data_IF_133575325765
#
_entry.id   IF_133575325765
#
_cell.length_a   1.000
_cell.length_b   1.000
_cell.length_c   1.000
_cell.angle_alpha   90.00
_cell.angle_beta   90.00
_cell.angle_gamma   90.00
#
_symmetry.space_group_name_H-M   'P 1'
#
loop_
_entity.id
_entity.type
_entity.pdbx_description
1 polymer ?
#
# COMPACT_ATOMS: atom_id res chain seq x y z
N UNK A 1 -15.55 -37.91 1.00
CA UNK A 1 -15.56 -38.28 2.11
C UNK A 1 -17.62 -37.84 2.31
N UNK A 2 -18.32 -39.13 2.39
CA UNK A 2 -19.38 -38.50 3.03
C UNK A 2 -19.35 -38.22 4.13
N UNK A 3 -20.46 -37.00 4.69
CA UNK A 3 -20.62 -37.02 6.17
C UNK A 3 -21.37 -37.58 6.92
N UNK A 4 -21.11 -37.27 7.96
CA UNK A 4 -21.64 -38.55 9.09
C UNK A 4 -23.45 -38.37 8.81
N UNK A 5 -24.46 -37.52 8.52
CA UNK A 5 -25.32 -37.09 8.05
C UNK A 5 -25.83 -37.70 6.79
N UNK A 6 -25.20 -37.61 5.99
CA UNK A 6 -24.93 -38.20 4.56
C UNK A 6 -25.44 -40.18 4.95
N UNK A 7 -24.31 -40.13 5.32
CA UNK A 7 -24.62 -41.93 5.78
C UNK A 7 -25.31 -42.69 6.93
N UNK A 8 -26.15 -41.66 7.87
CA UNK A 8 -27.21 -41.49 8.13
C UNK A 8 -28.67 -41.52 7.35
N UNK A 9 -28.54 -40.79 6.75
CA UNK A 9 -30.04 -40.61 5.89
C UNK A 9 -29.55 -42.12 4.78
N UNK A 10 -28.55 -42.34 3.71
CA UNK A 10 -28.16 -42.85 3.28
C UNK A 10 -28.76 -44.63 3.79
N UNK A 11 -28.53 -45.08 5.51
CA UNK A 11 -28.75 -45.80 6.13
C UNK A 11 -30.25 -45.98 6.32
N UNK A 12 -31.14 -44.90 6.83
CA UNK A 12 -32.38 -44.67 6.84
C UNK A 12 -32.66 -45.38 5.70
N UNK A 13 -32.46 -44.76 4.44
CA UNK A 13 -33.08 -44.90 2.62
C UNK A 13 -32.89 -46.38 2.39
N UNK A 14 -31.83 -47.23 2.78
CA UNK A 14 -31.84 -48.53 2.44
C UNK A 14 -32.64 -49.51 3.35
N UNK A 15 -33.28 -49.29 3.92
CA UNK A 15 -34.34 -50.46 4.96
C UNK A 15 -35.52 -49.94 5.19
N UNK A 16 -36.12 -49.62 3.84
CA UNK A 16 -37.35 -48.93 4.37
C UNK A 16 -38.28 -48.62 2.59
N UNK A 17 -38.83 -49.82 2.79
CA UNK A 17 -39.81 -49.20 1.45
C UNK A 17 -40.95 -48.22 1.68
N UNK A 18 -41.99 -47.83 0.40
CA UNK A 18 -43.21 -46.44 0.77
C UNK A 18 -44.09 -47.20 1.93
N UNK A 19 -44.18 -48.13 2.44
CA UNK A 19 -44.95 -48.58 3.46
C UNK A 19 -45.09 -48.19 4.46
N UNK A 20 -44.30 -47.89 5.03
CA UNK A 20 -44.08 -47.28 6.48
C UNK A 20 -44.33 -46.10 7.37
N UNK A 21 -45.82 -45.96 7.37
CA UNK A 21 -46.26 -44.56 7.91
C UNK A 21 -45.53 -43.63 9.24
N UNK A 22 -44.99 -45.07 9.97
CA UNK A 22 -44.48 -43.99 11.14
C UNK A 22 -42.76 -43.63 10.41
N UNK A 23 -41.95 -44.02 9.94
CA UNK A 23 -40.87 -43.55 9.24
C UNK A 23 -41.07 -42.04 8.79
N UNK A 24 -42.46 -42.24 7.57
CA UNK A 24 -42.71 -40.21 7.32
C UNK A 24 -43.27 -39.68 8.22
N UNK A 25 -43.78 -39.85 9.38
CA UNK A 25 -43.90 -38.78 10.66
C UNK A 25 -42.76 -38.67 11.28
N UNK A 26 -41.42 -39.40 11.09
CA UNK A 26 -40.29 -39.09 12.22
C UNK A 26 -39.65 -38.53 10.86
N UNK A 27 -39.75 -38.51 9.70
CA UNK A 27 -38.91 -37.62 8.76
C UNK A 27 -39.50 -35.81 8.38
N UNK A 28 -41.21 -35.97 8.50
CA UNK A 28 -41.36 -34.68 8.76
C UNK A 28 -41.34 -34.05 9.88
N UNK A 29 -41.16 -34.81 11.13
CA UNK A 29 -40.73 -34.15 12.31
C UNK A 29 -38.93 -33.56 12.35
N UNK A 30 -38.79 -34.47 11.61
CA UNK A 30 -37.29 -34.08 11.50
C UNK A 30 -37.10 -32.74 10.75
N UNK A 31 -38.07 -32.64 9.50
CA UNK A 31 -38.34 -31.07 8.48
C UNK A 31 -38.51 -30.01 9.29
N UNK A 32 -39.48 -30.58 10.38
CA UNK A 32 -40.26 -29.17 10.96
C UNK A 32 -39.25 -29.20 11.92
N UNK A 33 -38.33 -29.86 12.90
CA UNK A 33 -37.69 -29.03 13.43
C UNK A 33 -36.39 -28.70 12.93
N UNK A 34 -36.09 -28.77 11.74
CA UNK A 34 -34.75 -28.42 11.15
C UNK A 34 -35.17 -26.55 10.22
N UNK A 35 -36.37 -26.79 9.90
CA UNK A 35 -37.31 -25.65 9.77
C UNK A 35 -37.21 -24.23 10.85
N UNK A 36 -37.84 -25.12 11.96
CA UNK A 36 -37.90 -23.90 12.88
C UNK A 36 -36.59 -24.23 13.66
N UNK A 37 -34.94 -24.50 13.41
CA UNK A 37 -34.05 -24.00 14.01
C UNK A 37 -33.61 -23.28 12.67
N UNK A 38 -34.09 -23.17 11.44
CA UNK A 38 -33.29 -21.87 10.55
C UNK A 38 -34.24 -20.85 11.08
N UNK A 39 -33.38 -20.03 12.00
CA UNK A 39 -33.16 -19.25 12.98
C UNK A 39 -33.70 -17.50 12.12
N UNK A 40 -34.47 -16.93 11.78
CA UNK A 40 -34.98 -16.02 11.45
C UNK A 40 -33.75 -15.19 10.91
N UNK A 41 -33.75 -15.41 10.17
CA UNK A 41 -32.49 -14.23 9.11
C UNK A 41 -32.70 -13.09 9.84
N UNK A 42 -31.58 -12.11 10.70
CA UNK A 42 -32.06 -11.45 11.35
C UNK A 42 -32.34 -10.21 10.09
N UNK A 43 -33.39 -9.06 10.44
CA UNK A 43 -33.15 -8.08 9.48
C UNK A 43 -31.88 -6.71 9.61
N UNK A 44 -31.47 -7.30 7.92
CA UNK A 44 -30.38 -6.59 7.35
C UNK A 44 -30.17 -5.74 7.97
N UNK A 45 -29.77 -5.08 9.15
CA UNK A 45 -29.06 -4.12 9.92
C UNK A 45 -27.83 -3.88 9.05
N UNK A 46 -27.30 -2.56 8.79
CA UNK A 46 -26.41 -2.28 7.42
C UNK A 46 -25.19 -3.07 8.14
N UNK A 47 -24.75 -4.13 7.66
CA UNK A 47 -23.79 -5.20 7.78
C UNK A 47 -22.56 -3.88 8.05
N UNK A 48 -21.93 -3.66 8.96
CA UNK A 48 -20.75 -2.56 8.64
C UNK A 48 -19.76 -4.13 8.67
N UNK A 49 -19.40 -3.87 7.92
CA UNK A 49 -18.26 -5.23 7.13
C UNK A 49 -17.27 -4.51 7.92
N UNK A 50 -16.56 -5.43 9.14
CA UNK A 50 -14.90 -5.37 9.16
C UNK A 50 -14.34 -5.50 7.75
N UNK A 51 -14.71 -4.10 7.09
CA UNK A 51 -13.45 -4.56 5.56
C UNK A 51 -12.07 -3.86 6.47
N UNK A 52 -11.23 -5.15 6.18
CA UNK A 52 -10.14 -5.17 6.18
C UNK A 52 -9.50 -3.87 5.18
N UNK A 53 -9.73 -2.61 5.68
CA UNK A 53 -8.99 -1.91 5.12
C UNK A 53 -7.53 -1.46 5.27
N UNK A 54 -7.14 -1.53 4.26
CA UNK A 54 -5.61 -1.16 4.00
C UNK A 54 -5.47 0.06 3.95
N UNK A 55 -4.57 0.99 4.69
CA UNK A 55 -4.12 2.33 4.25
C UNK A 55 -2.62 2.01 3.75
N UNK A 56 -2.97 2.72 2.50
CA UNK A 56 -1.53 2.87 1.83
C UNK A 56 -1.22 4.25 1.28
N UNK A 57 0.15 4.39 1.24
CA UNK A 57 0.83 6.06 0.67
C UNK A 57 1.45 6.22 -0.25
N UNK A 58 1.20 7.04 -0.98
CA UNK A 58 1.93 7.26 -2.02
C UNK A 58 3.63 8.04 -1.82
N UNK A 59 4.11 7.85 -2.60
CA UNK A 59 5.46 8.42 -1.74
C UNK A 59 6.04 8.97 -3.06
N UNK A 60 6.71 10.54 -2.88
CA UNK A 60 7.35 11.03 -4.70
C UNK A 60 8.04 9.96 -4.82
N UNK A 61 8.29 9.68 -5.72
CA UNK A 61 9.43 8.82 -6.69
C UNK A 61 10.81 9.22 -6.67
N UNK A 62 11.61 9.10 -5.74
CA UNK A 62 12.89 9.58 -5.25
C UNK A 62 13.69 9.95 -6.52
N UNK A 63 13.79 11.34 -6.44
CA UNK A 63 14.38 12.13 -7.71
C UNK A 63 15.59 11.19 -8.44
N UNK A 64 15.27 10.63 -9.45
CA UNK A 64 16.24 10.17 -10.29
C UNK A 64 17.95 10.14 -9.45
N UNK A 65 18.57 9.26 -9.67
CA UNK A 65 20.35 9.51 -9.60
C UNK A 65 20.85 10.44 -9.87
N UNK A 66 20.42 10.46 -11.52
CA UNK A 66 20.88 11.83 -12.06
C UNK A 66 20.23 13.31 -11.43
N UNK A 67 19.12 13.40 -11.38
CA UNK A 67 18.89 15.06 -11.10
C UNK A 67 19.38 14.85 -9.34
N UNK A 68 19.57 13.85 -8.83
CA UNK A 68 20.47 14.18 -7.46
C UNK A 68 21.96 14.70 -7.54
N UNK A 69 22.56 14.44 -8.86
CA UNK A 69 23.96 14.80 -9.31
C UNK A 69 23.94 15.86 -9.79
N UNK A 70 23.11 16.05 -10.87
CA UNK A 70 22.71 17.30 -11.18
C UNK A 70 22.22 18.94 -10.06
N UNK A 71 21.41 18.41 -9.31
CA UNK A 71 21.32 18.88 -8.17
C UNK A 71 22.51 19.63 -7.13
N UNK A 72 23.25 18.47 -7.12
CA UNK A 72 24.41 18.26 -6.59
C UNK A 72 25.89 19.18 -7.08
N UNK A 73 25.54 19.38 -8.48
CA UNK A 73 26.66 20.03 -8.95
C UNK A 73 26.35 21.41 -9.30
N UNK A 74 25.25 21.71 -9.04
CA UNK A 74 24.71 23.03 -9.16
C UNK A 74 24.78 23.64 -8.07
N UNK A 75 24.63 23.33 -6.76
CA UNK A 75 25.07 23.66 -5.44
C UNK A 75 26.43 23.71 -5.16
N UNK A 76 27.64 23.00 -5.73
CA UNK A 76 28.37 23.45 -5.75
C UNK A 76 28.77 24.29 -6.30
N UNK A 77 28.61 24.32 -8.13
CA UNK A 77 28.62 25.57 -8.31
C UNK A 77 28.38 26.84 -7.86
N UNK A 78 27.17 27.17 -7.34
CA UNK A 78 26.72 28.44 -6.09
C UNK A 78 27.64 28.02 -5.26
N UNK A 79 28.22 27.42 -4.63
CA UNK A 79 28.79 27.34 -3.45
C UNK A 79 30.43 28.14 -3.73
N UNK A 80 30.91 27.54 -4.72
CA UNK A 80 32.20 27.69 -5.28
C UNK A 80 32.06 29.30 -5.71
N UNK A 81 31.01 29.57 -6.49
CA UNK A 81 31.05 31.22 -7.22
C UNK A 81 31.14 32.29 -5.57
N UNK A 82 30.24 32.26 -4.57
CA UNK A 82 29.91 32.47 -3.36
C UNK A 82 30.65 32.40 -2.80
N UNK A 83 31.66 31.63 -2.78
CA UNK A 83 33.32 31.40 -1.61
C UNK A 83 34.27 32.53 -2.11
N UNK A 84 34.16 32.47 -3.70
CA UNK A 84 35.42 33.06 -4.19
C UNK A 84 35.11 34.90 -4.35
N UNK A 85 33.99 35.59 -4.29
CA UNK A 85 33.02 36.11 -4.33
C UNK A 85 33.67 37.04 -2.85
N UNK A 86 33.13 35.85 -1.72
CA UNK A 86 33.60 36.29 -0.33
C UNK A 86 35.17 36.75 -0.54
N UNK A 87 35.63 35.61 -0.80
CA UNK A 87 37.08 35.39 -0.66
C UNK A 87 37.74 37.02 -1.47
N UNK A 88 37.32 37.11 -2.46
CA UNK A 88 37.56 38.25 -3.21
C UNK A 88 37.49 39.38 -2.65
N UNK A 89 36.41 39.48 -1.73
CA UNK A 89 35.75 41.14 -0.84
C UNK A 89 36.60 40.94 0.20
N UNK A 90 36.94 39.99 0.91
CA UNK A 90 37.68 39.41 2.09
C UNK A 90 39.56 40.41 1.92
N UNK A 91 39.88 39.48 1.02
CA UNK A 91 41.33 40.23 0.16
C UNK A 91 41.27 41.43 0.01
N UNK A 92 40.14 42.10 -0.37
CA UNK A 92 40.40 43.22 -0.65
C UNK A 92 40.34 44.41 0.75
N UNK A 93 40.27 43.56 1.64
CA UNK A 93 39.93 44.35 3.42
C UNK A 93 41.50 44.06 3.74
N UNK A 94 41.81 42.64 3.69
CA UNK A 94 42.59 42.38 4.28
C UNK A 94 44.12 42.74 3.57
N UNK A 95 44.76 43.11 3.00
CA UNK A 95 45.68 43.74 2.10
C UNK A 95 46.60 44.98 3.18
N UNK A 96 45.87 45.55 3.91
CA UNK A 96 46.12 46.90 4.98
C UNK A 96 47.05 46.16 6.60
N UNK A 97 46.57 45.15 6.77
CA UNK A 97 46.31 44.99 8.45
C UNK A 97 46.65 43.31 8.53
N UNK A 98 48.34 42.89 9.41
CA UNK A 98 48.81 41.61 9.49
C UNK A 98 48.28 40.32 9.12
N UNK A 99 49.06 39.87 8.07
CA UNK A 99 48.61 38.66 7.24
C UNK A 99 49.41 37.27 8.44
N UNK A 100 49.58 37.57 9.48
CA UNK A 100 50.05 36.05 10.37
C UNK A 100 48.55 35.19 11.12
N UNK A 101 47.93 36.33 11.53
CA UNK A 101 46.87 35.87 13.35
C UNK A 101 45.42 35.60 11.90
N UNK A 102 45.41 36.48 10.47
CA UNK A 102 44.83 35.85 9.68
C UNK A 102 44.60 34.49 8.83
N UNK A 103 45.65 34.23 9.08
CA UNK A 103 46.05 32.19 8.25
C UNK A 103 44.93 31.35 9.07
N UNK A 104 45.31 31.50 10.79
CA UNK A 104 44.93 31.01 11.33
C UNK A 104 42.89 30.77 11.35
N UNK A 105 42.59 32.13 11.40
CA UNK A 105 41.23 32.45 10.96
C UNK A 105 40.53 31.48 9.86
N UNK A 106 41.39 31.60 8.95
CA UNK A 106 40.94 31.17 7.59
C UNK A 106 41.08 29.85 6.97
N UNK A 107 41.88 29.18 7.94
CA UNK A 107 41.95 27.16 8.65
C UNK A 107 41.19 26.92 9.31
N UNK A 108 40.68 28.05 9.99
CA UNK A 108 39.21 27.28 10.89
C UNK A 108 37.99 27.62 9.87
N UNK A 109 37.95 28.89 9.15
CA UNK A 109 36.82 29.18 8.31
C UNK A 109 36.76 28.25 7.49
N UNK A 110 37.72 27.10 6.48
CA UNK A 110 37.73 26.35 5.59
C UNK A 110 37.66 24.72 6.20
N UNK A 111 37.66 24.66 7.64
CA UNK A 111 37.45 23.53 8.79
C UNK A 111 35.49 23.84 8.84
N UNK A 112 34.95 24.96 8.97
CA UNK A 112 33.81 25.04 9.52
C UNK A 112 33.10 24.96 7.87
N UNK A 113 33.77 25.33 6.76
CA UNK A 113 32.80 25.27 5.69
C UNK A 113 32.76 23.84 5.36
N UNK A 114 33.79 23.16 5.51
CA UNK A 114 33.89 21.45 5.02
C UNK A 114 32.77 21.32 5.95
N UNK A 115 32.96 21.59 6.93
CA UNK A 115 31.95 20.29 8.27
C UNK A 115 30.53 20.61 7.33
N UNK A 116 30.03 22.16 7.51
CA UNK A 116 28.72 22.71 7.13
C UNK A 116 28.52 22.03 5.87
N UNK A 117 29.20 22.10 4.84
CA UNK A 117 28.90 21.11 3.36
C UNK A 117 29.04 19.63 3.32
N UNK A 118 30.26 19.11 4.35
CA UNK A 118 29.46 17.65 4.10
C UNK A 118 28.31 17.50 5.00
N UNK A 119 27.59 18.13 6.20
CA UNK A 119 26.89 17.46 6.66
C UNK A 119 25.31 17.93 5.68
N UNK A 120 25.35 19.50 4.92
CA UNK A 120 24.41 19.37 3.69
C UNK A 120 24.04 18.46 2.66
N UNK A 121 25.88 18.11 2.34
CA UNK A 121 25.98 17.04 0.87
C UNK A 121 25.17 15.47 1.77
N UNK A 122 25.38 15.41 3.01
CA UNK A 122 24.81 13.96 3.74
C UNK A 122 23.21 14.22 3.98
N UNK A 123 22.52 15.26 4.48
CA UNK A 123 21.70 15.43 4.28
C UNK A 123 21.10 14.97 2.89
N UNK A 124 21.37 16.13 2.17
CA UNK A 124 20.50 16.15 1.08
C UNK A 124 21.12 14.87 0.01
N UNK A 125 22.05 13.68 -0.18
CA UNK A 125 22.25 12.51 -0.94
C UNK A 125 21.88 11.56 -0.26
N UNK A 126 21.77 11.60 1.12
CA UNK A 126 22.27 10.19 1.80
C UNK A 126 20.56 10.10 2.92
N UNK A 127 19.91 11.39 3.78
CA UNK A 127 18.73 11.40 3.73
C UNK A 127 17.46 11.74 2.40
N UNK A 128 17.35 10.30 1.51
CA UNK A 128 16.46 10.57 0.91
C UNK A 128 14.78 10.38 1.44
N UNK A 129 14.72 11.71 2.23
CA UNK A 129 13.59 12.05 2.49
C UNK A 129 11.80 11.73 1.42
N UNK A 130 11.91 10.87 1.73
CA UNK A 130 10.39 10.14 1.33
C UNK A 130 9.11 10.52 1.75
N UNK A 131 9.17 11.95 0.55
CA UNK A 131 7.68 12.69 1.31
C UNK A 131 6.26 11.59 0.87
N UNK A 132 5.34 11.93 1.50
CA UNK A 132 4.09 11.15 1.69
C UNK A 132 3.20 12.05 0.66
N UNK A 133 3.49 12.15 -0.42
CA UNK A 133 2.39 12.71 -1.49
C UNK A 133 0.68 12.41 -1.07
N UNK A 134 0.53 11.67 -0.94
CA UNK A 134 -0.74 10.99 -0.84
C UNK A 134 -1.23 9.74 -0.49
N UNK A 135 -2.46 10.13 0.30
CA UNK A 135 -3.11 8.17 0.86
C UNK A 135 -4.23 7.93 0.00
N UNK A 136 -3.96 6.63 -0.35
CA UNK A 136 -4.53 5.80 -0.50
C UNK A 136 -5.16 4.66 0.19
N UNK A 137 -6.43 4.28 0.36
CA UNK A 137 -7.27 3.38 1.21
C UNK A 137 -7.73 2.50 -0.19
N UNK A 138 -7.26 0.96 0.64
CA UNK A 138 -7.94 -0.22 -0.08
C UNK A 138 -8.93 -0.75 0.48
N UNK A 139 -10.34 -0.72 0.64
CA UNK A 139 -11.24 -1.91 1.63
C UNK A 139 -11.62 -3.09 0.68
N UNK A 140 -11.63 -4.13 1.20
CA UNK A 140 -12.18 -5.26 0.61
C UNK A 140 -13.46 -5.55 1.08
N UNK A 141 -14.34 -5.43 0.46
CA UNK A 141 -15.60 -6.09 0.81
C UNK A 141 -15.83 -7.20 -0.01
N UNK A 142 -17.36 -8.56 0.14
CA UNK A 142 -16.96 -9.74 -0.43
C UNK A 142 -17.22 -9.61 -2.03
N UNK A 143 -18.05 -8.53 -2.76
CA UNK A 143 -17.99 -8.43 -4.05
C UNK A 143 -17.39 -7.91 -4.98
N UNK A 144 -16.71 -7.06 -4.40
CA UNK A 144 -16.36 -5.75 -5.03
C UNK A 144 -14.92 -5.38 -4.19
N UNK A 145 -13.36 -4.53 -4.40
CA UNK A 145 -13.18 -3.61 -3.93
C UNK A 145 -13.20 -2.22 -3.82
N UNK A 146 -12.56 -1.40 -2.81
CA UNK A 146 -13.30 0.21 -3.02
C UNK A 146 -11.98 0.76 -2.97
N UNK A 147 -11.05 1.98 -3.77
CA UNK A 147 -9.82 2.26 -4.03
C UNK A 147 -10.24 3.66 -3.76
N UNK A 148 -9.98 4.10 -2.59
CA UNK A 148 -10.29 5.94 -2.08
C UNK A 148 -8.96 6.44 -2.30
N UNK A 149 -9.32 7.59 -2.64
CA UNK A 149 -8.30 8.78 -3.31
C UNK A 149 -8.51 9.80 -3.02
N UNK A 150 -7.80 11.01 -2.09
CA UNK A 150 -8.21 11.72 -1.80
C UNK A 150 -9.72 11.94 -1.61
N UNK A 151 -10.71 12.70 -2.53
CA UNK A 151 -12.12 12.78 -2.39
C UNK A 151 -12.65 11.84 -3.25
N UNK A 152 -11.85 11.05 -4.54
CA UNK A 152 -12.14 9.78 -5.56
C UNK A 152 -12.52 8.56 -4.49
N UNK A 153 -14.04 8.17 -4.65
CA UNK A 153 -14.02 6.62 -4.44
C UNK A 153 -14.52 5.60 -5.68
N UNK A 154 -13.26 5.20 -5.65
CA UNK A 154 -13.43 3.99 -6.94
C UNK A 154 -13.47 2.75 -6.30
N UNK A 155 -14.86 2.30 -6.71
CA UNK A 155 -15.79 0.82 -6.62
C UNK A 155 -15.07 -0.20 -7.79
N UNK A 156 -14.60 -1.13 -7.83
CA UNK A 156 -14.16 -2.36 -8.34
C UNK A 156 -14.77 -3.40 -8.29
N UNK A 157 -15.85 -4.18 -9.07
CA UNK A 157 -15.96 -5.41 -8.43
C UNK A 157 -14.78 -6.51 -9.18
N UNK A 158 -15.07 -7.68 -7.94
CA UNK A 158 -13.80 -8.91 -8.35
C UNK A 158 -13.89 -9.30 -9.64
N UNK A 159 -14.96 -9.58 -10.30
CA UNK A 159 -15.44 -9.97 -11.63
C UNK A 159 -15.09 -9.41 -12.78
N UNK A 160 -14.78 -8.28 -12.54
CA UNK A 160 -14.04 -7.53 -13.73
C UNK A 160 -12.66 -7.11 -13.33
N UNK A 161 -11.85 -7.69 -12.02
CA UNK A 161 -10.24 -7.85 -12.48
C UNK A 161 -10.02 -9.19 -13.02
N UNK A 162 -9.22 -8.66 -13.87
CA UNK A 162 -8.37 -9.58 -14.57
C UNK A 162 -6.97 -10.07 -14.31
N UNK A 163 -5.98 -9.61 -13.63
CA UNK A 163 -4.90 -9.24 -13.58
C UNK A 163 -4.49 -8.84 -12.07
N UNK A 164 -3.71 -8.91 -11.06
CA UNK A 164 -2.92 -8.24 -10.21
C UNK A 164 -1.48 -9.08 -10.11
N UNK A 165 -0.90 -8.08 -10.37
CA UNK A 165 0.75 -8.48 -10.64
C UNK A 165 1.42 -7.75 -9.15
N UNK A 166 2.25 -8.11 -9.14
CA UNK A 166 3.45 -7.32 -8.06
C UNK A 166 4.25 -7.00 -8.80
N UNK A 167 4.32 -5.90 -8.82
CA UNK A 167 5.50 -5.01 -9.12
C UNK A 167 6.78 -4.40 -7.66
N UNK A 168 7.62 -4.10 -8.08
CA UNK A 168 8.39 -3.38 -6.91
C UNK A 168 7.62 -2.07 -6.48
N UNK A 169 7.46 -2.32 -4.99
CA UNK A 169 7.24 -1.33 -3.94
C UNK A 169 5.23 -0.78 -5.01
N UNK A 170 4.70 -1.67 -5.79
CA UNK A 170 3.09 -1.48 -6.05
C UNK A 170 2.42 -2.70 -6.61
N UNK A 171 1.03 -2.75 -6.17
CA UNK A 171 0.52 -3.75 -6.79
C UNK A 171 -0.44 -3.05 -8.05
N UNK A 172 -0.24 -4.00 -9.23
CA UNK A 172 -0.82 -3.41 -10.61
C UNK A 172 -1.61 -4.11 -10.67
N UNK A 173 -3.36 -3.79 -10.64
CA UNK A 173 -4.51 -4.30 -11.37
C UNK A 173 -4.76 -3.92 -12.40
N UNK A 174 -5.06 -5.00 -13.44
CA UNK A 174 -5.64 -5.00 -14.39
C UNK A 174 -7.30 -5.37 -14.60
N UNK A 175 -7.90 -4.18 -14.77
CA UNK A 175 -9.91 -4.33 -14.72
C UNK A 175 -10.45 -4.02 -16.20
N UNK A 176 -11.17 -5.28 -16.64
CA UNK A 176 -11.84 -4.83 -17.82
C UNK A 176 -13.47 -4.37 -17.76
N UNK A 177 -13.83 -3.58 -18.01
CA UNK A 177 -15.15 -2.95 -17.81
C UNK A 177 -15.88 -3.35 -19.37
N UNK A 178 -16.99 -3.81 -18.99
CA UNK A 178 -18.01 -4.24 -20.41
C UNK A 178 -18.16 -3.08 -21.32
N UNK A 179 -18.07 -2.19 -20.79
CA UNK A 179 -18.84 -0.44 -21.15
C UNK A 179 -17.22 0.51 -21.39
N UNK A 180 -16.77 0.11 -20.88
CA UNK A 180 -15.08 1.43 -20.56
C UNK A 180 -14.15 0.82 -20.71
N UNK A 181 -13.86 -0.12 -21.36
CA UNK A 181 -12.61 -1.03 -20.95
C UNK A 181 -11.93 -1.27 -20.63
N UNK A 182 -10.06 -1.41 -20.90
CA UNK A 182 -9.23 -1.67 -19.67
C UNK A 182 -8.80 -0.58 -18.90
N UNK A 183 -9.24 -1.03 -17.80
CA UNK A 183 -8.25 0.07 -16.74
C UNK A 183 -6.87 -0.54 -15.72
N UNK A 184 -6.01 0.22 -15.71
CA UNK A 184 -4.83 0.27 -14.83
C UNK A 184 -4.76 0.60 -13.65
N UNK A 185 -5.30 0.26 -12.46
CA UNK A 185 -4.78 0.78 -11.28
C UNK A 185 -3.37 0.45 -10.25
N UNK A 186 -2.68 1.39 -9.73
CA UNK A 186 -1.72 1.03 -9.13
C UNK A 186 -1.90 1.43 -7.85
N UNK A 187 -1.61 0.21 -7.17
CA UNK A 187 -1.47 0.56 -5.23
C UNK A 187 -0.17 0.47 -4.88
N UNK A 188 -0.19 2.06 -3.91
CA UNK A 188 1.68 1.88 -3.11
C UNK A 188 1.35 0.89 -2.56
N UNK A 189 2.73 0.26 -2.17
CA UNK A 189 3.08 -0.65 -0.56
C UNK A 189 4.21 0.28 0.17
N UNK A 190 3.48 1.55 0.67
CA UNK A 190 4.34 2.31 1.72
C UNK A 190 3.24 2.43 2.78
N UNK A 191 3.93 2.50 4.04
CA UNK A 191 3.64 3.18 5.19
C UNK A 191 3.33 4.57 5.38
N UNK A 192 2.58 4.83 6.54
CA UNK A 192 2.72 6.01 7.07
C UNK A 192 4.10 7.10 6.98
N UNK A 193 4.97 6.97 6.73
CA UNK A 193 6.25 6.89 7.55
C UNK A 193 6.87 7.01 5.28
N UNK A 194 6.44 6.67 4.51
CA UNK A 194 6.77 6.59 3.43
C UNK A 194 7.99 5.00 3.27
N UNK A 195 7.94 4.27 4.50
CA UNK A 195 8.51 3.13 4.35
C UNK A 195 8.29 1.96 3.39
N UNK A 196 8.39 1.29 3.02
CA UNK A 196 7.85 0.06 1.74
C UNK A 196 7.49 -1.13 2.96
N UNK A 197 6.00 -1.29 2.76
CA UNK A 197 5.47 -2.42 3.57
C UNK A 197 6.80 -3.56 3.51
N UNK A 198 6.54 -4.28 4.61
CA UNK A 198 7.04 -5.44 4.99
C UNK A 198 6.12 -6.53 3.68
N UNK A 199 7.27 -6.89 3.17
CA UNK A 199 7.10 -8.15 2.29
C UNK A 199 5.70 -8.96 2.87
N UNK A 200 5.48 -9.72 3.84
CA UNK A 200 4.57 -10.14 4.28
C UNK A 200 3.39 -9.89 4.18
N UNK A 201 3.25 -8.31 5.03
CA UNK A 201 2.01 -7.81 4.43
C UNK A 201 1.48 -6.98 3.04
N UNK A 202 2.76 -7.23 2.36
CA UNK A 202 2.58 -6.72 0.90
C UNK A 202 1.65 -8.13 0.19
N UNK A 203 2.35 -9.46 0.86
CA UNK A 203 1.85 -10.71 0.27
C UNK A 203 0.81 -11.18 0.52
N UNK A 204 0.30 -10.70 1.78
CA UNK A 204 -1.40 -10.72 2.27
C UNK A 204 -2.52 -9.97 1.50
N UNK A 205 -1.87 -8.08 1.37
CA UNK A 205 -2.89 -7.75 0.26
C UNK A 205 -3.05 -8.38 -1.38
N UNK A 206 -2.31 -9.07 -1.38
CA UNK A 206 -1.97 -9.90 -3.01
C UNK A 206 -2.59 -11.34 -3.00
N UNK A 207 -2.71 -11.43 -1.93
CA UNK A 207 -3.28 -13.16 -1.88
C UNK A 207 -4.88 -12.76 -1.64
N UNK A 208 -5.34 -11.87 -0.70
CA UNK A 208 -6.66 -10.92 -0.32
C UNK A 208 -7.12 -10.74 -1.59
N UNK A 209 -6.48 -9.71 -2.11
CA UNK A 209 -7.15 -9.86 -3.76
C UNK A 209 -7.45 -11.12 -4.58
N UNK A 210 -6.38 -11.81 -4.60
CA UNK A 210 -6.71 -12.68 -5.33
C UNK A 210 -7.49 -14.14 -5.20
N UNK A 211 -7.51 -14.24 -3.92
CA UNK A 211 -8.79 -14.92 -3.27
C UNK A 211 -10.39 -14.27 -3.81
N UNK A 212 -10.43 -12.99 -3.87
CA UNK A 212 -11.83 -12.71 -3.94
C UNK A 212 -12.28 -12.51 -5.67
N UNK A 213 -11.13 -12.06 -6.34
CA UNK A 213 -10.94 -12.90 -7.58
C UNK A 213 -11.75 -14.41 -7.96
N UNK A 214 -10.96 -15.42 -7.19
CA UNK A 214 -11.18 -16.57 -7.56
C UNK A 214 -12.64 -16.77 -7.03
N UNK A 215 -13.09 -16.40 -6.35
CA UNK A 215 -14.73 -16.54 -5.40
C UNK A 215 -15.77 -15.93 -6.15
N UNK A 216 -15.12 -14.86 -6.98
CA UNK A 216 -16.05 -14.36 -7.76
C UNK A 216 -16.26 -14.27 -9.22
N UNK A 217 -14.84 -15.27 -10.35
CA UNK A 217 -14.84 -15.46 -11.43
C UNK A 217 -16.08 -16.79 -11.48
#
# INVERSE_FOLDING_TARGET
MQTKLEKQANHLWKNYGDTNQRFWYKYERLLKVSRSQVTKRPAKEPFVANASGYTFYEVEEAKTLGEQIMFGCVSLFVALVLSLLITSFISIFTVNIVGLLLSQVWTIYWIVAAILWSYLLYTHLFKRSTEVIGRKTLKFADDHITIQWRQEVKKIAYKYIQQVQYRTHSLKIVAKFPNHGDYVYFIPLFDSKGQKLPQFQAKQVYDQLKMGMQNNC
#
